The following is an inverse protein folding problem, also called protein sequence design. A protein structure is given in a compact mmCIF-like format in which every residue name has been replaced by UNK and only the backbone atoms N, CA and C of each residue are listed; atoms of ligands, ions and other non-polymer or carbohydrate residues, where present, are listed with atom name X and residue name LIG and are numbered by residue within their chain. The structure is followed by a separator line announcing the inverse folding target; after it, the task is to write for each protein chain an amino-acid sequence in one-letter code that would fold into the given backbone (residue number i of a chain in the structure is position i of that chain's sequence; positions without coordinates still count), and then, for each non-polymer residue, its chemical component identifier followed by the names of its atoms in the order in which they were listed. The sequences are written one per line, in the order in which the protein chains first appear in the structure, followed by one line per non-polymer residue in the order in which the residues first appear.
data_IF_819155192971
#
_entry.id   IF_819155192971
#
_cell.length_a   1.000
_cell.length_b   1.000
_cell.length_c   1.000
_cell.angle_alpha   90.00
_cell.angle_beta   90.00
_cell.angle_gamma   90.00
#
_symmetry.space_group_name_H-M   'P 1'
#
loop_
_entity.id
_entity.type
_entity.pdbx_description
1 polymer ?
#
# COMPACT_ATOMS: atom_id res chain seq x y z
N UNK A 1 57.39 -18.96 -9.63
CA UNK A 1 55.91 -19.82 -9.41
C UNK A 1 55.06 -19.48 -8.12
N UNK A 2 55.88 -18.98 -7.20
CA UNK A 2 55.04 -18.67 -5.67
C UNK A 2 53.56 -17.43 -6.38
N UNK A 3 54.19 -16.25 -6.61
CA UNK A 3 53.87 -15.28 -7.13
C UNK A 3 52.10 -15.20 -8.17
N UNK A 4 52.33 -15.97 -8.66
CA UNK A 4 51.46 -16.83 -9.73
C UNK A 4 50.67 -17.08 -9.08
N UNK A 5 50.69 -18.24 -7.68
CA UNK A 5 49.58 -18.60 -7.35
C UNK A 5 49.22 -18.29 -6.29
N UNK A 6 49.58 -16.74 -5.66
CA UNK A 6 48.62 -16.43 -5.23
C UNK A 6 47.59 -15.23 -5.84
N UNK A 7 48.33 -14.85 -6.81
CA UNK A 7 47.54 -14.14 -7.74
C UNK A 7 46.06 -14.83 -7.72
N UNK A 8 46.13 -15.91 -8.60
CA UNK A 8 45.12 -16.81 -9.01
C UNK A 8 44.13 -17.43 -7.64
N UNK A 9 44.92 -17.58 -6.47
CA UNK A 9 44.33 -17.40 -4.93
C UNK A 9 43.14 -16.39 -4.92
N UNK A 10 43.60 -15.24 -5.11
CA UNK A 10 43.25 -13.92 -4.61
C UNK A 10 42.04 -13.86 -5.71
N UNK A 11 42.15 -14.11 -7.16
CA UNK A 11 41.20 -14.27 -7.85
C UNK A 11 40.23 -15.17 -8.02
N UNK A 12 39.82 -16.25 -7.33
CA UNK A 12 39.11 -17.37 -6.70
C UNK A 12 38.70 -17.08 -5.33
N UNK A 13 39.14 -15.91 -4.07
CA UNK A 13 38.29 -15.65 -3.21
C UNK A 13 37.87 -14.27 -3.22
N UNK A 14 37.80 -13.61 -4.54
CA UNK A 14 36.75 -12.58 -5.19
C UNK A 14 36.17 -13.35 -5.46
N UNK A 15 36.00 -14.27 -6.54
CA UNK A 15 34.61 -14.93 -7.17
C UNK A 15 33.99 -15.72 -6.26
N UNK A 16 34.52 -15.72 -4.65
CA UNK A 16 33.48 -16.38 -4.23
C UNK A 16 32.53 -15.33 -3.35
N UNK A 17 33.62 -14.20 -2.62
CA UNK A 17 32.85 -13.36 -2.53
C UNK A 17 31.73 -12.33 -3.20
N UNK A 18 31.91 -12.64 -4.31
CA UNK A 18 30.86 -11.79 -5.19
C UNK A 18 29.80 -12.85 -5.82
N UNK A 19 29.56 -14.06 -5.25
CA UNK A 19 28.79 -14.71 -5.60
C UNK A 19 27.93 -14.87 -4.37
N UNK A 20 28.58 -14.67 -3.03
CA UNK A 20 28.09 -14.89 -1.58
C UNK A 20 27.07 -13.30 -1.65
N UNK A 21 27.97 -12.02 -1.87
CA UNK A 21 27.16 -10.85 -1.90
C UNK A 21 26.11 -10.99 -3.32
N UNK A 22 26.31 -12.15 -3.93
CA UNK A 22 25.11 -11.90 -5.00
C UNK A 22 23.77 -12.71 -4.79
N UNK A 23 23.67 -13.41 -4.13
CA UNK A 23 23.34 -14.81 -2.74
C UNK A 23 22.59 -13.98 -2.02
N UNK A 24 23.31 -13.04 -1.26
CA UNK A 24 22.92 -12.38 -0.21
C UNK A 24 22.00 -11.31 -0.85
N UNK A 25 22.12 -10.78 -1.73
CA UNK A 25 21.18 -9.51 -2.40
C UNK A 25 19.75 -10.51 -2.73
N UNK A 26 19.70 -11.58 -3.39
CA UNK A 26 18.61 -12.34 -3.69
C UNK A 26 17.64 -12.49 -2.97
N UNK A 27 18.54 -13.20 -1.48
CA UNK A 27 17.79 -13.40 -0.14
C UNK A 27 17.17 -12.00 0.60
N UNK A 28 17.97 -10.92 -0.03
CA UNK A 28 17.15 -10.01 0.83
C UNK A 28 15.89 -9.47 0.05
N UNK A 29 16.18 -9.40 -1.50
CA UNK A 29 14.85 -8.92 -2.15
C UNK A 29 13.81 -9.88 -2.10
N UNK A 30 13.88 -11.35 -2.08
CA UNK A 30 12.81 -12.37 -1.70
C UNK A 30 12.16 -11.69 -0.37
N UNK A 31 13.21 -11.60 0.86
CA UNK A 31 12.28 -11.06 2.37
C UNK A 31 11.66 -9.74 2.25
N UNK A 32 11.73 -8.94 1.06
CA UNK A 32 11.23 -7.56 0.88
C UNK A 32 10.36 -7.52 -0.03
N UNK A 33 10.06 -8.36 -0.84
CA UNK A 33 9.08 -9.46 -1.65
C UNK A 33 8.03 -9.76 -0.67
N UNK A 34 7.88 -10.70 0.06
CA UNK A 34 7.10 -11.50 1.48
C UNK A 34 7.18 -10.62 1.99
N UNK A 35 7.46 -9.27 2.71
CA UNK A 35 6.98 -8.26 3.55
C UNK A 35 6.01 -7.55 2.80
N UNK A 36 6.12 -7.15 1.10
CA UNK A 36 5.15 -6.27 0.87
C UNK A 36 3.94 -6.79 0.32
N UNK A 37 4.19 -8.52 -0.06
CA UNK A 37 2.93 -9.20 0.06
C UNK A 37 2.11 -9.56 1.40
N UNK A 38 2.94 -9.48 2.26
CA UNK A 38 2.06 -9.90 3.85
C UNK A 38 1.20 -8.40 4.34
N UNK A 39 2.35 -7.41 3.63
CA UNK A 39 1.23 -5.98 4.14
C UNK A 39 0.27 -5.54 2.97
N UNK A 40 0.22 -6.15 1.56
CA UNK A 40 -1.04 -5.91 0.79
C UNK A 40 -2.07 -6.88 1.62
N UNK A 41 -1.59 -7.94 1.72
CA UNK A 41 -2.97 -9.31 2.52
C UNK A 41 -3.24 -8.51 3.94
N UNK A 42 -2.65 -7.91 4.58
CA UNK A 42 -3.58 -7.16 5.76
C UNK A 42 -3.56 -5.87 5.61
N UNK A 43 -3.94 -4.89 4.55
CA UNK A 43 -4.29 -4.08 3.69
C UNK A 43 -5.93 -3.98 3.53
N UNK A 44 -5.68 -5.41 2.88
CA UNK A 44 -7.11 -6.06 1.69
C UNK A 44 -7.96 -6.70 2.96
N UNK A 45 -7.82 -6.74 3.66
CA UNK A 45 -8.75 -7.53 4.68
C UNK A 45 -9.32 -6.34 5.72
N UNK A 46 -10.40 -6.37 5.72
CA UNK A 46 -11.54 -5.38 6.51
C UNK A 46 -11.89 -5.61 7.82
N UNK A 47 -11.27 -4.74 8.72
CA UNK A 47 -10.71 -5.00 10.34
C UNK A 47 -11.78 -5.36 10.89
N UNK A 48 -13.14 -5.60 10.45
CA UNK A 48 -13.86 -6.92 11.24
C UNK A 48 -13.60 -8.29 10.77
N UNK A 49 -12.95 -8.65 9.74
CA UNK A 49 -12.50 -9.78 9.11
C UNK A 49 -11.31 -10.11 10.25
N UNK A 50 -10.74 -9.19 10.54
CA UNK A 50 -9.29 -9.40 11.29
C UNK A 50 -10.18 -9.61 13.04
N UNK A 51 -11.09 -8.96 13.41
CA UNK A 51 -11.54 -9.04 14.40
C UNK A 51 -12.07 -10.52 14.59
N UNK A 52 -13.14 -10.85 13.43
CA UNK A 52 -13.51 -11.82 13.53
C UNK A 52 -12.38 -13.29 12.97
N UNK A 53 -11.35 -13.55 12.82
CA UNK A 53 -10.59 -13.97 12.67
C UNK A 53 -9.46 -14.44 14.12
N UNK A 54 -9.55 -13.12 14.75
CA UNK A 54 -8.80 -13.13 15.86
C UNK A 54 -9.97 -14.08 17.08
N UNK A 55 -10.84 -13.73 17.10
CA UNK A 55 -11.88 -14.51 17.82
C UNK A 55 -12.03 -16.15 17.31
N UNK A 56 -11.75 -15.89 16.21
CA UNK A 56 -12.18 -18.06 15.95
C UNK A 56 -10.81 -18.34 16.29
N UNK A 57 -9.59 -17.71 16.23
CA UNK A 57 -8.06 -18.22 16.51
C UNK A 57 -7.72 -18.79 18.18
N UNK A 58 -9.11 -18.21 18.82
CA UNK A 58 -9.00 -18.56 20.40
C UNK A 58 -9.62 -19.86 20.62
N UNK A 59 -10.22 -20.51 19.80
CA UNK A 59 -11.20 -21.59 20.22
C UNK A 59 -10.07 -23.15 20.70
N UNK A 60 -8.88 -22.77 20.74
CA UNK A 60 -8.12 -23.87 20.63
C UNK A 60 -7.42 -24.01 22.07
N UNK A 61 -7.32 -22.86 22.92
CA UNK A 61 -7.40 -23.13 24.39
C UNK A 61 -7.94 -22.14 25.56
N UNK A 62 -9.50 -21.63 25.61
CA UNK A 62 -10.25 -21.00 26.50
C UNK A 62 -11.69 -21.17 26.22
N UNK A 63 -12.51 -20.97 26.32
CA UNK A 63 -13.95 -21.22 26.07
C UNK A 63 -13.95 -19.42 25.76
N UNK A 64 -14.52 -19.10 24.48
CA UNK A 64 -14.98 -18.27 23.86
C UNK A 64 -15.57 -17.04 25.13
N UNK A 65 -15.15 -15.82 25.50
CA UNK A 65 -16.15 -15.60 26.01
C UNK A 65 -17.90 -14.90 25.70
N UNK A 66 -18.64 -14.96 26.64
CA UNK A 66 -19.98 -14.93 26.60
C UNK A 66 -20.27 -13.15 25.35
N UNK A 67 -18.66 -12.60 25.19
CA UNK A 67 -19.02 -11.30 24.60
C UNK A 67 -18.34 -11.40 23.19
N UNK A 68 -17.51 -12.77 23.28
CA UNK A 68 -16.91 -13.03 21.92
C UNK A 68 -17.94 -13.64 20.98
N UNK A 69 -18.88 -14.49 21.38
CA UNK A 69 -20.35 -15.12 20.84
C UNK A 69 -21.12 -14.25 20.45
N UNK A 70 -21.76 -13.51 21.23
CA UNK A 70 -22.55 -12.25 20.66
C UNK A 70 -22.12 -11.24 19.72
N UNK A 71 -20.95 -10.99 19.60
CA UNK A 71 -20.24 -10.63 18.12
C UNK A 71 -19.76 -10.79 17.35
N UNK A 72 -19.85 -12.15 17.16
CA UNK A 72 -19.46 -13.26 16.35
C UNK A 72 -21.17 -13.59 15.93
N UNK A 73 -22.38 -13.80 16.25
CA UNK A 73 -23.23 -13.48 16.09
C UNK A 73 -24.13 -12.33 15.39
N UNK A 74 -23.81 -10.91 15.89
CA UNK A 74 -23.70 -10.15 14.98
C UNK A 74 -23.16 -9.87 13.84
N UNK A 75 -21.96 -10.17 13.79
CA UNK A 75 -21.46 -10.14 12.43
C UNK A 75 -22.28 -10.84 11.65
N UNK A 76 -22.33 -12.37 12.14
CA UNK A 76 -23.33 -13.19 11.40
C UNK A 76 -24.38 -12.50 10.35
N UNK A 77 -25.32 -12.10 11.28
CA UNK A 77 -26.54 -11.73 10.84
C UNK A 77 -26.23 -10.47 9.92
N UNK A 78 -25.72 -9.57 10.04
CA UNK A 78 -25.02 -8.63 9.09
C UNK A 78 -25.11 -9.27 8.10
N UNK A 79 -23.84 -10.10 7.91
CA UNK A 79 -23.48 -10.70 6.84
C UNK A 79 -24.62 -11.75 5.97
N UNK A 80 -25.17 -12.37 6.77
CA UNK A 80 -26.35 -12.72 6.47
C UNK A 80 -27.46 -11.99 5.42
N UNK A 81 -27.69 -10.86 5.82
CA UNK A 81 -28.73 -9.55 5.99
C UNK A 81 -28.17 -9.16 4.33
N UNK A 82 -26.71 -8.56 4.25
CA UNK A 82 -25.77 -8.15 3.25
C UNK A 82 -25.84 -9.15 1.79
N UNK A 83 -26.09 -10.38 2.30
CA UNK A 83 -26.20 -11.53 0.97
C UNK A 83 -27.91 -11.64 0.60
N UNK A 84 -29.19 -10.88 1.29
CA UNK A 84 -29.99 -11.03 0.96
C UNK A 84 -30.25 -10.11 -0.45
N UNK A 85 -31.53 -10.34 -0.99
CA UNK A 85 -31.67 -9.39 -2.09
C UNK A 85 -32.11 -7.95 -1.49
N UNK A 86 -31.71 -7.15 -2.84
CA UNK A 86 -32.29 -5.82 -2.08
C UNK A 86 -33.78 -5.06 -2.00
N UNK A 87 -34.71 -6.32 -1.88
CA UNK A 87 -36.12 -6.00 -2.17
C UNK A 87 -36.83 -6.35 -0.86
N UNK A 88 -35.59 -7.07 -0.12
CA UNK A 88 -35.64 -7.81 1.35
C UNK A 88 -36.36 -6.59 2.26
N UNK A 89 -37.28 -6.63 3.79
CA UNK A 89 -37.91 -6.06 4.45
C UNK A 89 -36.73 -5.44 5.18
N UNK A 90 -36.77 -4.45 6.35
CA UNK A 90 -35.89 -4.36 7.20
C UNK A 90 -36.04 -5.32 8.19
N UNK A 91 -34.53 -5.49 8.56
CA UNK A 91 -34.35 -6.19 9.81
C UNK A 91 -33.72 -5.88 11.17
N UNK A 92 -34.60 -5.90 11.91
CA UNK A 92 -34.32 -5.53 13.26
C UNK A 92 -32.51 -6.33 13.83
N UNK A 93 -32.15 -5.98 14.69
CA UNK A 93 -30.92 -6.19 15.33
C UNK A 93 -31.20 -6.54 16.43
N UNK A 94 -30.75 -7.49 17.34
CA UNK A 94 -31.48 -7.91 18.85
C UNK A 94 -31.57 -6.54 19.63
N UNK A 95 -32.49 -7.20 20.35
CA UNK A 95 -32.28 -6.05 21.58
C UNK A 95 -31.58 -6.04 22.38
N UNK A 96 -31.64 -5.69 23.33
CA UNK A 96 -30.44 -5.53 24.63
C UNK A 96 -29.00 -5.30 24.81
N UNK A 97 -28.50 -5.22 23.32
CA UNK A 97 -27.13 -4.61 22.95
C UNK A 97 -26.82 -3.73 23.74
N UNK A 98 -25.14 -4.06 24.44
CA UNK A 98 -24.71 -2.95 25.56
C UNK A 98 -23.92 -2.00 24.42
N UNK A 99 -23.56 -1.23 25.21
CA UNK A 99 -22.68 0.07 24.14
C UNK A 99 -21.71 -0.84 23.68
N UNK A 100 -20.80 -1.30 24.11
CA UNK A 100 -20.14 -2.04 22.98
C UNK A 100 -20.28 -2.70 21.58
N UNK A 101 -21.38 -3.98 21.98
CA UNK A 101 -21.95 -4.52 21.30
C UNK A 101 -22.54 -3.88 20.23
N UNK A 102 -23.44 -2.50 20.57
CA UNK A 102 -23.51 -1.28 19.77
C UNK A 102 -22.94 -0.49 18.81
N UNK A 103 -21.56 -0.22 19.26
CA UNK A 103 -20.59 0.25 18.08
C UNK A 103 -20.34 -0.60 17.07
N UNK A 104 -19.64 -1.80 17.74
CA UNK A 104 -19.75 -2.92 16.74
C UNK A 104 -20.37 -3.17 15.74
N UNK A 105 -21.82 -3.20 16.09
CA UNK A 105 -22.98 -3.52 15.15
C UNK A 105 -22.35 -2.47 14.42
N UNK A 106 -22.99 -1.03 14.27
CA UNK A 106 -22.35 0.21 13.11
C UNK A 106 -21.04 -0.02 12.52
N UNK A 107 -19.81 -0.71 13.30
CA UNK A 107 -18.66 -0.27 12.79
C UNK A 107 -18.98 -1.88 11.65
N UNK A 108 -19.82 -2.75 11.99
CA UNK A 108 -19.86 -4.07 10.98
C UNK A 108 -20.24 -3.63 9.58
N UNK A 109 -21.77 -3.06 9.63
CA UNK A 109 -22.44 -2.20 8.89
C UNK A 109 -21.51 -1.56 7.71
N UNK A 110 -20.75 -0.52 8.62
CA UNK A 110 -20.33 0.05 7.46
C UNK A 110 -19.38 -0.59 6.72
N UNK A 111 -18.60 -1.55 6.96
CA UNK A 111 -17.56 -2.34 6.54
C UNK A 111 -18.19 -3.53 5.49
N UNK A 112 -19.37 -3.93 5.40
CA UNK A 112 -20.09 -4.72 5.01
C UNK A 112 -21.17 -4.39 4.08
N UNK A 113 -20.75 -2.60 4.30
CA UNK A 113 -21.56 -1.84 3.41
C UNK A 113 -22.94 -1.98 3.59
N UNK A 114 -23.69 -2.48 4.53
CA UNK A 114 -25.05 -2.43 4.47
C UNK A 114 -25.31 -0.82 5.43
N UNK A 115 -26.71 -0.63 4.69
CA UNK A 115 -27.11 0.56 5.72
C UNK A 115 -27.68 0.57 6.76
N UNK A 116 -27.72 1.07 7.82
CA UNK A 116 -28.58 0.70 8.99
C UNK A 116 -29.26 2.21 9.63
N UNK A 117 -30.15 1.81 10.15
CA UNK A 117 -31.19 2.93 10.41
C UNK A 117 -31.30 2.72 12.03
N UNK A 118 -31.38 3.83 13.06
CA UNK A 118 -31.45 3.61 14.49
C UNK A 118 -33.15 4.35 14.94
N UNK A 119 -33.95 3.21 15.37
CA UNK A 119 -35.39 3.69 15.09
C UNK A 119 -35.68 3.92 16.92
N UNK A 120 -36.19 4.59 17.68
CA UNK A 120 -36.88 4.80 18.68
C UNK A 120 -36.21 5.79 19.72
N UNK A 121 -36.77 5.63 21.06
CA UNK A 121 -36.61 6.73 21.99
C UNK A 121 -35.26 5.83 23.07
N UNK A 122 -34.28 6.27 23.73
CA UNK A 122 -33.61 5.72 24.98
C UNK A 122 -34.64 5.11 25.87
N UNK A 123 -35.02 4.11 26.40
CA UNK A 123 -34.04 2.94 25.94
C UNK A 123 -34.19 1.77 24.92
N UNK A 124 -35.17 2.08 24.12
CA UNK A 124 -35.86 0.99 23.42
C UNK A 124 -35.32 0.99 21.96
N UNK A 125 -33.99 2.06 21.74
CA UNK A 125 -33.26 2.36 20.46
C UNK A 125 -32.90 1.16 20.25
N UNK A 126 -33.25 0.81 18.97
CA UNK A 126 -33.91 -0.62 18.45
C UNK A 126 -32.60 -0.61 16.92
N UNK A 127 -31.66 -0.91 16.43
CA UNK A 127 -30.99 -0.80 15.05
C UNK A 127 -31.57 -1.11 14.04
N UNK A 128 -31.90 -0.66 13.07
CA UNK A 128 -32.59 -2.07 11.45
C UNK A 128 -31.77 -1.45 10.57
N UNK A 129 -31.43 -3.17 9.76
CA UNK A 129 -30.78 -3.29 8.70
C UNK A 129 -31.91 -2.78 7.73
N UNK A 130 -30.93 -1.70 6.61
CA UNK A 130 -31.76 -1.49 5.40
C UNK A 130 -30.87 -1.83 4.10
N UNK A 131 -31.97 -2.48 3.16
CA UNK A 131 -31.50 -2.66 1.92
C UNK A 131 -31.93 -1.02 1.14
N UNK A 132 -31.04 0.01 0.78
CA UNK A 132 -31.67 0.88 0.02
C UNK A 132 -31.35 0.74 -1.56
N UNK A 133 -32.57 0.83 -2.30
CA UNK A 133 -31.71 0.79 -3.90
C UNK A 133 -31.48 2.39 -4.16
N UNK A 134 -31.23 3.07 -3.22
CA UNK A 134 -30.42 4.21 -4.15
C UNK A 134 -29.09 4.49 -3.13
N UNK A 135 -28.53 3.32 -2.42
CA UNK A 135 -27.70 3.41 -1.95
C UNK A 135 -26.15 2.99 -2.66
N UNK A 136 -26.44 2.89 -4.33
CA UNK A 136 -25.33 2.73 -4.81
C UNK A 136 -24.72 3.91 -5.94
N UNK A 137 -25.13 5.49 -5.42
CA UNK A 137 -24.32 6.32 -5.42
C UNK A 137 -23.55 7.04 -4.10
N UNK A 138 -23.27 6.01 -3.77
CA UNK A 138 -22.43 6.53 -2.26
C UNK A 138 -21.54 7.48 -3.22
N UNK A 139 -21.29 8.68 -1.97
CA UNK A 139 -19.88 9.62 -2.03
C UNK A 139 -18.65 9.13 -2.24
N UNK A 140 -18.62 8.05 -2.15
CA UNK A 140 -17.60 6.75 -2.82
C UNK A 140 -17.48 6.58 -4.33
N UNK A 141 -18.53 6.73 -4.57
CA UNK A 141 -19.05 6.32 -6.65
C UNK A 141 -18.42 7.31 -6.90
N UNK A 142 -19.47 8.27 -6.63
CA UNK A 142 -19.03 9.74 -6.89
C UNK A 142 -17.91 10.16 -6.97
N UNK A 143 -16.91 10.15 -6.00
CA UNK A 143 -15.56 10.48 -6.31
C UNK A 143 -14.99 9.80 -6.76
N UNK A 144 -15.26 8.26 -6.81
CA UNK A 144 -14.49 7.19 -7.59
C UNK A 144 -14.80 8.20 -8.80
N UNK A 145 -15.69 8.29 -9.55
CA UNK A 145 -16.43 9.09 -10.77
C UNK A 145 -15.59 10.24 -10.73
N UNK A 146 -15.93 11.44 -10.15
CA UNK A 146 -15.07 12.55 -9.86
C UNK A 146 -13.80 12.20 -10.20
N UNK A 147 -13.13 11.19 -9.33
CA UNK A 147 -11.43 11.00 -9.54
C UNK A 147 -11.19 10.15 -10.96
N UNK A 148 -11.97 9.46 -11.42
CA UNK A 148 -11.37 8.98 -12.68
C UNK A 148 -11.61 9.67 -13.60
N UNK A 149 -12.81 10.96 -13.61
CA UNK A 149 -12.72 11.90 -14.49
C UNK A 149 -11.50 13.04 -14.47
N UNK A 150 -11.24 13.16 -13.37
CA UNK A 150 -9.65 13.89 -13.12
C UNK A 150 -8.43 13.00 -13.15
N UNK A 151 -8.61 11.82 -13.32
CA UNK A 151 -7.28 11.40 -13.90
C UNK A 151 -7.78 10.83 -15.52
N UNK A 152 -9.01 11.32 -15.93
CA UNK A 152 -8.87 10.83 -17.28
C UNK A 152 -8.58 12.34 -17.85
N UNK A 153 -8.61 13.37 -17.30
CA UNK A 153 -8.55 15.05 -17.60
C UNK A 153 -6.62 14.91 -17.70
N UNK A 154 -6.71 14.52 -16.21
CA UNK A 154 -4.99 14.14 -15.96
C UNK A 154 -4.64 13.48 -17.50
N UNK A 155 -4.96 12.21 -17.78
CA UNK A 155 -4.19 11.54 -18.60
C UNK A 155 -4.59 12.28 -19.84
N UNK A 156 -5.31 12.99 -19.94
CA UNK A 156 -5.52 13.81 -21.20
C UNK A 156 -4.38 14.38 -21.35
N UNK A 157 -2.85 14.45 -20.59
CA UNK A 157 -1.98 14.61 -21.22
C UNK A 157 -1.97 13.32 -22.25
N UNK A 158 -2.76 13.71 -23.28
CA UNK A 158 -2.73 12.77 -24.91
C UNK A 158 -1.70 13.15 -25.31
N UNK A 159 -1.14 12.33 -25.57
CA UNK A 159 0.53 11.96 -26.75
C UNK A 159 1.53 13.33 -26.51
N UNK A 160 1.99 13.49 -25.60
CA UNK A 160 3.07 14.00 -25.09
C UNK A 160 3.62 12.71 -26.34
N UNK A 161 3.87 12.86 -27.15
CA UNK A 161 5.68 12.57 -28.12
C UNK A 161 6.33 12.10 -27.27
N UNK A 162 6.86 10.40 -26.94
CA UNK A 162 7.72 10.29 -26.63
C UNK A 162 9.40 11.02 -27.12
N UNK A 163 9.47 12.09 -26.81
CA UNK A 163 10.23 12.70 -27.48
C UNK A 163 12.01 11.97 -27.45
N UNK A 164 11.99 11.22 -26.22
CA UNK A 164 13.08 10.98 -25.70
C UNK A 164 13.21 9.79 -26.80
N UNK A 165 12.52 8.52 -26.51
CA UNK A 165 12.05 7.36 -26.69
C UNK A 165 13.48 6.12 -25.94
N UNK A 166 13.10 6.35 -24.47
CA UNK A 166 14.18 5.57 -24.09
C UNK A 166 14.44 4.60 -24.10
N UNK A 167 15.85 3.65 -24.46
CA UNK A 167 15.69 2.33 -25.24
C UNK A 167 16.36 2.34 -26.45
N UNK A 168 15.56 3.32 -27.16
CA UNK A 168 15.96 3.15 -29.35
C UNK A 168 17.64 3.76 -29.24
N UNK A 169 18.06 3.70 -30.17
CA UNK A 169 19.42 3.88 -30.63
C UNK A 169 19.60 5.53 -30.49
N UNK A 170 19.82 6.35 -30.12
CA UNK A 170 20.76 8.01 -29.80
C UNK A 170 19.80 8.27 -28.69
N UNK A 171 18.61 7.42 -27.73
CA UNK A 171 18.07 8.28 -27.25
C UNK A 171 19.09 9.07 -25.71
N UNK A 172 20.17 8.60 -25.72
CA UNK A 172 21.06 9.44 -24.89
C UNK A 172 21.23 10.78 -25.22
N UNK A 173 21.31 11.22 -26.35
CA UNK A 173 21.56 12.59 -27.02
C UNK A 173 20.07 12.91 -26.74
N UNK A 174 19.27 12.18 -27.44
CA UNK A 174 17.81 13.11 -27.31
C UNK A 174 17.71 13.53 -26.14
N UNK A 175 17.76 12.52 -24.96
CA UNK A 175 17.77 13.02 -23.14
C UNK A 175 18.33 13.76 -22.71
N UNK A 176 19.64 14.79 -23.34
CA UNK A 176 21.02 14.99 -23.02
C UNK A 176 19.66 16.56 -23.24
N UNK A 177 19.63 16.64 -24.45
CA UNK A 177 18.83 18.07 -25.47
C UNK A 177 17.52 18.25 -25.43
N UNK A 178 16.72 17.65 -24.66
CA UNK A 178 15.54 17.39 -24.13
C UNK A 178 15.37 18.42 -22.89
N UNK A 179 16.45 17.57 -21.82
CA UNK A 179 16.46 17.59 -20.08
C UNK A 179 17.17 18.99 -19.94
N UNK A 180 18.49 18.97 -20.90
CA UNK A 180 19.47 19.64 -20.23
C UNK A 180 19.57 20.50 -21.77
N UNK A 181 18.83 21.49 -22.51
CA UNK A 181 18.84 22.57 -23.77
C UNK A 181 20.45 22.74 -23.18
N UNK A 182 21.24 22.95 -24.56
CA UNK A 182 22.35 23.60 -24.48
C UNK A 182 23.73 23.28 -23.64
N UNK A 183 23.64 22.23 -22.96
CA UNK A 183 24.48 21.61 -22.44
C UNK A 183 25.70 20.89 -23.29
N UNK A 184 27.29 20.80 -23.12
CA UNK A 184 28.04 20.07 -24.06
C UNK A 184 28.39 19.16 -23.31
N UNK A 185 29.59 18.29 -23.72
CA UNK A 185 30.19 17.10 -23.23
C UNK A 185 30.49 17.23 -21.78
N UNK A 186 31.00 18.34 -21.42
CA UNK A 186 31.35 18.97 -19.83
C UNK A 186 30.56 19.14 -19.09
N UNK A 187 30.12 19.95 -19.56
CA UNK A 187 28.60 19.78 -18.26
C UNK A 187 28.32 18.69 -18.12
N UNK A 188 27.78 17.47 -19.42
CA UNK A 188 27.10 16.25 -19.16
C UNK A 188 28.37 15.85 -18.04
N UNK A 189 29.66 16.05 -17.62
CA UNK A 189 30.35 15.42 -17.19
C UNK A 189 29.85 16.06 -16.01
N UNK A 190 29.67 17.37 -15.45
CA UNK A 190 29.86 17.93 -14.45
C UNK A 190 28.71 17.88 -13.77
N UNK A 191 27.37 17.43 -14.29
CA UNK A 191 26.04 16.42 -13.90
C UNK A 191 26.50 15.39 -13.37
N UNK A 192 27.10 14.10 -13.35
CA UNK A 192 27.65 13.21 -13.39
C UNK A 192 28.34 13.29 -11.95
N UNK A 193 29.23 13.93 -11.81
CA UNK A 193 30.14 14.44 -11.00
C UNK A 193 29.56 14.97 -9.70
N UNK A 194 28.39 16.24 -9.85
CA UNK A 194 27.72 16.18 -8.98
C UNK A 194 26.55 15.31 -8.25
N UNK A 195 25.84 14.46 -8.85
CA UNK A 195 25.14 13.56 -8.67
C UNK A 195 25.80 12.52 -7.86
N UNK A 196 27.25 12.23 -8.24
CA UNK A 196 28.39 11.30 -7.33
C UNK A 196 28.42 12.11 -6.15
N UNK A 197 28.74 13.26 -6.01
CA UNK A 197 28.48 13.87 -4.80
C UNK A 197 27.85 14.16 -3.96
N UNK A 198 26.26 14.14 -4.55
CA UNK A 198 25.01 14.05 -4.17
C UNK A 198 24.84 12.36 -3.66
N UNK A 199 25.21 11.28 -4.01
CA UNK A 199 24.92 9.91 -3.45
C UNK A 199 26.29 9.89 -2.02
N UNK A 200 27.20 10.40 -2.15
CA UNK A 200 28.24 10.68 -1.04
C UNK A 200 27.39 11.58 0.05
N UNK A 201 26.94 12.64 -0.36
CA UNK A 201 26.14 13.67 0.81
C UNK A 201 25.19 12.60 1.40
N UNK A 202 24.48 12.35 0.76
CA UNK A 202 22.97 11.24 1.40
C UNK A 202 23.37 10.57 2.17
N UNK A 203 24.49 9.38 1.45
CA UNK A 203 25.35 8.27 2.08
C UNK A 203 25.59 8.88 3.75
N UNK A 204 26.81 9.79 3.54
CA UNK A 204 27.07 10.55 5.07
C UNK A 204 26.17 11.05 5.76
N UNK A 205 24.81 11.59 4.74
CA UNK A 205 23.56 12.53 6.17
C UNK A 205 23.02 11.00 7.06
N UNK A 206 23.08 9.50 6.72
CA UNK A 206 22.74 8.62 7.47
C UNK A 206 23.32 7.89 8.13
N UNK A 207 24.99 8.02 7.88
CA UNK A 207 26.03 7.61 8.89
C UNK A 207 26.45 8.33 9.82
N UNK A 208 26.94 9.45 9.57
CA UNK A 208 27.77 10.71 10.24
C UNK A 208 27.01 11.80 10.41
N UNK A 209 25.50 12.01 10.14
CA UNK A 209 24.77 13.05 9.86
C UNK A 209 24.67 14.53 8.85
N UNK A 210 24.60 15.38 9.00
CA UNK A 210 24.84 15.98 7.90
C UNK A 210 25.82 16.85 7.18
N UNK A 211 26.32 16.29 6.51
CA UNK A 211 27.87 17.16 6.25
C UNK A 211 28.16 17.96 5.70
N UNK A 212 27.01 18.93 5.32
CA UNK A 212 27.13 20.15 4.77
C UNK A 212 25.00 20.87 4.58
N UNK A 213 25.31 21.55 5.41
CA UNK A 213 23.34 22.06 4.87
C UNK A 213 23.42 23.25 3.62
N UNK A 214 24.34 23.84 3.52
CA UNK A 214 24.22 24.37 2.02
C UNK A 214 24.43 23.70 0.60
N UNK A 215 24.86 22.20 0.86
CA UNK A 215 25.11 21.56 -0.89
C UNK A 215 23.45 21.59 -1.20
N UNK A 216 23.46 21.49 -2.29
CA UNK A 216 22.50 20.90 -3.06
C UNK A 216 22.85 20.56 -4.63
N UNK A 217 21.86 19.78 -5.08
CA UNK A 217 22.13 19.09 -6.24
C UNK A 217 21.17 20.41 -7.59
N UNK A 218 22.37 21.05 -8.50
CA UNK A 218 22.00 22.40 -8.75
C UNK A 218 21.44 21.91 -10.13
N UNK A 219 20.91 20.61 -10.49
CA UNK A 219 20.33 20.32 -11.69
C UNK A 219 18.68 19.76 -11.53
N UNK A 220 18.22 19.86 -12.46
CA UNK A 220 16.24 19.70 -11.99
C UNK A 220 16.10 17.84 -12.23
N UNK A 221 17.44 17.06 -13.38
CA UNK A 221 16.96 16.16 -14.60
C UNK A 221 18.44 15.25 -14.04
#
# INVERSE_FOLDING_TARGET
LLRRHRISEEREKNKRKRRDDEVAGKALERRHREMLQRVSETATVPKASRHVQAMQGHRGNSGASRDDEALLHLFNQIKAFSALPDSSPPQAMPTGLNGFQRAMCYQYCEELAVHNETRGSDPNRSIFLIKRDDANETAATKFKRSLSEILKQKNTFADQEDKIQLGAPGWKSRYYDVKFPGLDAEGRADVALKYAEGLCWVMSYYYDGCASWKWYFPYHY
#
